data_IF_877408563431
#
_entry.id   IF_877408563431
#
_cell.length_a   1.000
_cell.length_b   1.000
_cell.length_c   1.000
_cell.angle_alpha   90.00
_cell.angle_beta   90.00
_cell.angle_gamma   90.00
#
_symmetry.space_group_name_H-M   'P 1'
#
loop_
_entity.id
_entity.type
_entity.pdbx_description
1 polymer ?
#
# COMPACT_ATOMS: atom_id res chain seq x y z
N UNK A 1 0.79 -30.30 8.08
CA UNK A 1 -0.67 -30.21 8.29
C UNK A 1 -0.70 -28.60 6.85
N UNK A 2 -1.95 -29.13 6.65
CA UNK A 2 -2.52 -27.99 5.56
C UNK A 2 -3.09 -26.78 6.05
N UNK A 3 -2.65 -25.70 5.57
CA UNK A 3 -3.05 -24.76 6.18
C UNK A 3 -4.11 -24.11 4.54
N UNK A 4 -5.04 -23.90 4.17
CA UNK A 4 -5.65 -23.20 3.48
C UNK A 4 -5.58 -22.20 3.21
N UNK A 5 -4.06 -21.39 2.60
CA UNK A 5 -3.77 -20.18 2.01
C UNK A 5 -4.81 -19.57 1.32
N UNK A 6 -5.84 -20.19 0.50
CA UNK A 6 -6.24 -19.57 -0.19
C UNK A 6 -7.56 -18.79 0.43
N UNK A 7 -8.28 -19.29 1.61
CA UNK A 7 -9.13 -18.96 2.76
C UNK A 7 -8.46 -17.66 3.14
N UNK A 8 -6.98 -17.34 3.48
CA UNK A 8 -6.18 -16.52 4.58
C UNK A 8 -6.18 -15.63 3.19
N UNK A 9 -5.85 -15.56 2.05
CA UNK A 9 -6.07 -14.34 1.19
C UNK A 9 -7.07 -14.31 1.01
N UNK A 10 -8.17 -14.45 0.68
CA UNK A 10 -9.85 -13.83 0.20
C UNK A 10 -10.01 -13.38 1.72
N UNK A 11 -9.75 -13.71 2.65
CA UNK A 11 -10.18 -12.86 4.08
C UNK A 11 -9.38 -11.60 3.76
N UNK A 12 -8.28 -12.21 4.46
CA UNK A 12 -6.97 -10.34 3.81
C UNK A 12 -8.09 -9.60 3.01
N UNK A 13 -8.12 -10.10 2.08
CA UNK A 13 -8.45 -9.13 0.68
C UNK A 13 -10.11 -8.50 0.87
N UNK A 14 -10.82 -9.32 1.28
CA UNK A 14 -12.03 -8.59 1.87
C UNK A 14 -12.34 -7.85 2.63
N UNK A 15 -11.72 -7.86 3.62
CA UNK A 15 -11.30 -6.79 4.74
C UNK A 15 -10.52 -5.81 4.00
N UNK A 16 -9.30 -6.01 3.71
CA UNK A 16 -8.88 -4.84 2.75
C UNK A 16 -9.92 -3.97 1.37
N UNK A 17 -10.52 -4.15 0.77
CA UNK A 17 -11.68 -4.07 0.24
C UNK A 17 -12.65 -3.45 0.85
N UNK A 18 -13.55 -4.14 2.05
CA UNK A 18 -14.28 -3.00 2.48
C UNK A 18 -13.82 -1.91 2.96
N UNK A 19 -13.05 -1.90 3.73
CA UNK A 19 -12.31 -0.23 3.96
C UNK A 19 -11.77 0.74 2.64
N UNK A 20 -11.32 -0.29 2.07
CA UNK A 20 -11.03 0.66 0.68
C UNK A 20 -12.61 1.44 0.06
N UNK A 21 -13.50 0.65 -0.30
CA UNK A 21 -15.18 0.45 -0.72
C UNK A 21 -15.66 1.80 0.73
N UNK A 22 -15.84 1.84 1.41
CA UNK A 22 -16.06 2.50 2.58
C UNK A 22 -15.18 3.99 2.87
N UNK A 23 -14.10 3.77 2.42
CA UNK A 23 -13.43 5.15 2.36
C UNK A 23 -13.51 5.95 0.80
N UNK A 24 -13.45 5.65 -0.21
CA UNK A 24 -14.05 5.48 -1.47
C UNK A 24 -15.51 5.99 -1.75
N UNK A 25 -16.79 5.20 -1.01
CA UNK A 25 -17.53 5.68 -0.68
C UNK A 25 -17.64 7.35 0.02
N UNK A 26 -17.01 7.63 1.18
CA UNK A 26 -17.04 8.65 1.76
C UNK A 26 -16.27 9.77 1.26
N UNK A 27 -15.66 9.12 0.50
CA UNK A 27 -14.66 10.45 -0.79
C UNK A 27 -15.45 10.82 -1.51
N UNK A 28 -16.50 10.17 -2.12
CA UNK A 28 -17.75 10.23 -3.35
C UNK A 28 -19.00 11.84 -2.45
N UNK A 29 -18.69 11.09 -0.87
CA UNK A 29 -20.00 11.69 -0.76
C UNK A 29 -19.90 13.12 -0.54
N UNK A 30 -17.94 13.13 0.13
CA UNK A 30 -17.82 14.73 0.73
C UNK A 30 -17.79 16.09 -1.12
N UNK A 31 -17.06 15.07 -1.46
CA UNK A 31 -17.05 15.97 -3.36
C UNK A 31 -18.59 15.86 -3.75
N UNK A 32 -19.41 14.98 -3.40
CA UNK A 32 -20.40 15.79 -4.44
C UNK A 32 -20.80 16.21 -6.10
N UNK A 33 -19.50 16.60 -6.60
CA UNK A 33 -19.25 16.58 -7.69
C UNK A 33 -18.03 16.30 -8.34
N UNK A 34 -17.84 15.57 -9.36
CA UNK A 34 -16.53 14.13 -9.68
C UNK A 34 -16.17 14.96 -10.40
N UNK A 35 -15.34 15.60 -10.74
CA UNK A 35 -14.34 16.18 -10.98
C UNK A 35 -13.56 15.23 -11.90
N UNK A 36 -13.32 14.97 -13.35
CA UNK A 36 -12.13 13.64 -13.38
C UNK A 36 -10.85 13.78 -13.30
N UNK A 37 -10.59 15.42 -13.04
CA UNK A 37 -9.10 15.60 -12.27
C UNK A 37 -8.46 15.07 -11.01
N UNK A 38 -9.63 15.39 -10.05
CA UNK A 38 -9.15 14.71 -8.82
C UNK A 38 -9.31 13.29 -8.95
N UNK A 39 -9.74 12.55 -9.92
CA UNK A 39 -8.81 11.39 -10.32
C UNK A 39 -8.20 10.83 -11.27
N UNK A 40 -6.92 12.11 -11.56
CA UNK A 40 -5.73 11.48 -12.22
C UNK A 40 -4.79 10.61 -11.79
N UNK A 41 -3.93 10.17 -12.93
CA UNK A 41 -3.19 9.58 -12.06
C UNK A 41 -1.88 9.84 -11.27
N UNK A 42 -1.93 11.33 -10.91
CA UNK A 42 -0.88 11.91 -9.82
C UNK A 42 -1.68 11.23 -8.58
N UNK A 43 -2.72 11.35 -8.53
CA UNK A 43 -3.77 11.07 -7.08
C UNK A 43 -3.36 9.44 -6.41
N UNK A 44 -3.25 8.50 -7.35
CA UNK A 44 -2.76 7.12 -7.28
C UNK A 44 -1.25 6.72 -7.12
N UNK A 45 -0.44 7.53 -7.45
CA UNK A 45 0.59 8.25 -6.97
C UNK A 45 1.29 8.27 -5.66
N UNK A 46 0.29 9.67 -5.48
CA UNK A 46 0.34 10.32 -4.22
C UNK A 46 0.66 8.97 -3.12
N UNK A 47 -0.37 7.87 -3.00
CA UNK A 47 -1.23 6.81 -1.86
C UNK A 47 -0.29 6.12 -2.03
N UNK A 48 1.16 5.59 -3.45
CA UNK A 48 2.28 4.96 -3.29
C UNK A 48 3.41 5.62 -2.46
N UNK A 49 3.33 7.05 -2.93
CA UNK A 49 4.89 7.93 -2.04
C UNK A 49 4.57 7.94 -0.14
N UNK A 50 3.04 7.65 -0.25
CA UNK A 50 2.49 8.17 1.57
C UNK A 50 2.96 6.38 1.76
N UNK A 51 2.96 5.60 1.43
CA UNK A 51 3.37 4.13 1.37
C UNK A 51 4.75 4.21 1.78
N UNK A 52 5.50 4.20 0.78
CA UNK A 52 6.95 3.94 0.60
C UNK A 52 7.66 5.22 2.01
N UNK A 53 7.10 6.48 1.65
CA UNK A 53 7.55 7.46 2.77
C UNK A 53 7.28 6.85 3.93
N UNK A 54 6.25 5.65 4.91
CA UNK A 54 5.62 5.16 5.91
C UNK A 54 7.00 4.39 6.06
N UNK A 55 7.06 3.46 4.78
CA UNK A 55 8.67 1.95 5.23
C UNK A 55 7.40 0.85 4.49
N UNK A 56 7.97 -0.06 3.55
CA UNK A 56 7.76 -0.74 2.70
C UNK A 56 6.94 -2.06 3.74
N UNK A 57 7.47 -1.87 4.77
CA UNK A 57 7.48 -3.30 5.79
C UNK A 57 6.02 -3.14 6.96
N UNK A 58 5.84 -2.03 7.18
CA UNK A 58 5.49 -2.14 8.37
C UNK A 58 3.66 -0.82 8.42
N UNK A 59 2.91 -1.74 8.70
CA UNK A 59 1.40 -0.58 8.50
C UNK A 59 1.07 0.36 9.30
N UNK A 60 1.81 0.36 10.40
CA UNK A 60 1.81 1.38 11.33
C UNK A 60 2.81 2.67 11.03
N UNK A 61 3.80 2.15 10.31
CA UNK A 61 4.60 3.28 9.86
C UNK A 61 3.61 4.13 8.46
N UNK A 62 3.24 3.15 7.44
CA UNK A 62 2.37 3.72 6.58
C UNK A 62 1.40 4.63 6.70
N UNK A 63 0.80 4.76 7.53
CA UNK A 63 -0.10 5.44 8.61
C UNK A 63 0.34 6.67 8.97
N UNK A 64 1.21 6.71 9.70
CA UNK A 64 2.18 7.74 10.36
C UNK A 64 3.05 8.67 8.93
N UNK A 65 2.97 8.08 8.04
CA UNK A 65 3.68 8.54 6.66
C UNK A 65 2.89 9.35 5.93
N UNK A 66 1.60 8.52 6.12
CA UNK A 66 0.37 9.28 5.12
C UNK A 66 -0.40 10.00 6.06
N UNK A 67 -0.03 10.36 7.08
CA UNK A 67 -0.98 11.46 8.38
C UNK A 67 -0.17 12.66 8.14
N UNK A 68 1.37 12.42 8.34
CA UNK A 68 2.61 13.69 8.00
C UNK A 68 2.66 14.10 6.62
N UNK A 69 2.79 13.40 5.74
CA UNK A 69 2.88 13.98 4.16
C UNK A 69 1.42 14.17 3.82
N UNK A 70 0.21 14.31 4.58
CA UNK A 70 -1.14 14.78 4.26
C UNK A 70 -1.45 16.08 4.85
N UNK A 71 -0.57 16.33 6.40
CA UNK A 71 -0.42 17.44 6.85
C UNK A 71 0.49 18.61 6.41
N UNK A 72 1.63 17.93 6.04
CA UNK A 72 2.81 18.88 5.30
C UNK A 72 2.45 20.13 4.41
N UNK A 73 1.58 19.53 3.32
CA UNK A 73 1.77 20.51 2.23
C UNK A 73 0.46 21.31 2.51
N UNK A 74 -0.87 20.86 3.50
CA UNK A 74 -1.53 21.84 4.23
C UNK A 74 -1.58 22.81 5.24
N UNK A 75 0.30 22.70 5.76
CA UNK A 75 0.90 23.76 6.50
C UNK A 75 1.95 24.38 5.93
N UNK A 76 2.36 24.02 4.66
CA UNK A 76 3.12 24.84 3.24
C UNK A 76 2.06 25.44 2.25
N UNK A 77 0.73 25.42 2.59
CA UNK A 77 -0.28 25.98 1.53
C UNK A 77 -0.40 27.61 2.19
N UNK A 78 0.55 28.39 2.98
CA UNK A 78 1.23 29.44 3.56
C UNK A 78 2.15 30.03 2.32
N UNK A 79 2.60 29.29 1.75
CA UNK A 79 3.64 29.61 0.81
C UNK A 79 3.51 28.98 -0.89
N UNK A 80 2.57 29.69 -1.44
CA UNK A 80 1.84 29.55 -2.17
C UNK A 80 2.52 29.33 -4.01
N UNK A 81 3.49 29.98 -4.07
CA UNK A 81 4.53 29.40 -5.13
C UNK A 81 5.58 28.72 -4.92
N UNK A 82 5.96 28.63 -4.14
CA UNK A 82 7.45 27.81 -3.86
C UNK A 82 6.82 25.94 -3.40
N UNK A 83 5.44 25.76 -2.98
CA UNK A 83 4.21 24.68 -2.52
C UNK A 83 4.85 23.32 -3.35
N UNK A 84 5.01 23.12 -4.52
CA UNK A 84 5.67 21.98 -5.70
C UNK A 84 6.83 21.32 -4.96
N UNK A 85 7.58 22.55 -5.41
CA UNK A 85 9.13 22.51 -4.85
C UNK A 85 9.80 22.16 -3.80
N UNK A 86 8.79 22.67 -2.92
CA UNK A 86 8.93 22.53 -1.48
C UNK A 86 9.04 21.19 -0.73
N UNK A 87 7.56 20.73 -1.38
CA UNK A 87 6.98 19.48 -1.22
C UNK A 87 7.79 18.41 -1.76
N UNK A 88 7.99 18.54 -2.79
CA UNK A 88 8.94 17.48 -3.35
C UNK A 88 10.11 16.89 -2.65
N UNK A 89 10.79 18.38 -2.61
CA UNK A 89 12.51 18.59 -1.89
C UNK A 89 11.85 17.88 -0.35
N UNK A 90 11.06 17.94 0.53
CA UNK A 90 10.69 17.48 1.55
C UNK A 90 10.84 15.80 1.69
N UNK A 91 9.53 15.63 0.86
CA UNK A 91 9.83 13.90 0.58
C UNK A 91 10.98 13.68 -0.05
N UNK A 92 11.75 13.82 -0.60
CA UNK A 92 13.11 13.35 -0.81
C UNK A 92 14.06 13.54 0.66
N UNK A 93 14.14 14.32 1.59
CA UNK A 93 14.83 14.20 2.79
C UNK A 93 14.01 13.22 3.49
N UNK A 94 12.41 12.93 3.57
CA UNK A 94 11.86 12.48 4.01
C UNK A 94 12.69 10.97 3.84
N UNK A 95 12.18 10.72 2.51
CA UNK A 95 12.84 9.41 1.97
C UNK A 95 14.33 9.05 2.30
N UNK A 96 15.17 9.96 2.32
CA UNK A 96 16.72 10.24 2.35
C UNK A 96 16.87 9.92 4.28
N UNK A 97 16.14 10.52 5.17
CA UNK A 97 16.87 10.59 6.55
C UNK A 97 16.08 9.16 7.02
N UNK A 98 14.82 8.80 6.68
CA UNK A 98 13.92 7.52 7.04
C UNK A 98 13.35 6.69 6.13
N UNK A 99 13.96 5.77 5.26
CA UNK A 99 13.70 4.92 4.05
C UNK A 99 13.00 3.38 5.27
N UNK A 100 13.27 3.63 6.70
CA UNK A 100 12.85 2.24 7.21
C UNK A 100 12.08 2.30 8.14
N UNK A 101 11.33 3.22 7.94
CA UNK A 101 9.39 4.17 9.16
C UNK A 101 9.89 4.92 9.64
N UNK A 102 8.93 6.05 10.11
CA UNK A 102 9.26 7.06 11.20
C UNK A 102 8.83 6.39 12.65
N UNK A 103 8.41 5.01 12.68
CA UNK A 103 8.22 4.41 13.76
C UNK A 103 9.74 3.66 14.32
N UNK A 104 10.68 4.50 14.43
CA UNK A 104 11.77 3.17 14.74
C UNK A 104 11.53 2.31 15.95
N UNK A 105 11.45 0.73 14.94
CA UNK A 105 11.85 -0.65 16.35
C UNK A 105 10.37 -0.73 17.26
N UNK A 106 9.66 0.00 17.38
CA UNK A 106 8.57 0.16 18.20
C UNK A 106 7.09 -0.19 17.48
N UNK A 107 6.98 -1.18 17.09
CA UNK A 107 6.14 -2.27 16.67
C UNK A 107 4.83 -1.82 17.69
N UNK A 108 4.33 -1.41 17.72
CA UNK A 108 3.15 -1.14 18.22
C UNK A 108 2.12 -3.10 18.55
N UNK A 109 2.56 -3.59 20.20
CA UNK A 109 2.69 -4.85 20.25
C UNK A 109 1.27 -5.39 19.73
N UNK A 110 0.02 -5.00 19.78
CA UNK A 110 -1.06 -5.29 18.81
C UNK A 110 -1.54 -5.03 18.18
N UNK A 111 -0.59 -4.87 17.27
CA UNK A 111 -0.81 -5.22 15.72
C UNK A 111 0.68 -5.42 14.86
N UNK A 112 1.27 -6.45 16.24
CA UNK A 112 2.69 -7.83 15.06
C UNK A 112 1.96 -8.89 14.75
N UNK A 113 1.39 -8.56 13.23
CA UNK A 113 1.00 -9.25 12.25
C UNK A 113 2.20 -10.02 12.10
N UNK A 114 2.46 -11.13 13.00
CA UNK A 114 3.59 -12.09 12.47
C UNK A 114 3.89 -12.55 11.03
N UNK A 115 4.57 -12.04 10.32
CA UNK A 115 4.97 -11.86 9.41
C UNK A 115 4.80 -13.36 9.31
N UNK A 116 4.16 -13.60 8.84
CA UNK A 116 4.08 -15.80 8.22
C UNK A 116 4.78 -15.69 7.12
N UNK A 117 6.23 -15.88 6.62
CA UNK A 117 6.84 -15.47 5.89
C UNK A 117 6.24 -16.68 4.81
N UNK A 118 5.03 -16.41 3.98
CA UNK A 118 4.25 -17.14 3.22
C UNK A 118 3.47 -16.40 2.01
N UNK A 119 4.37 -15.52 1.53
CA UNK A 119 4.52 -15.12 0.60
C UNK A 119 5.20 -14.99 -0.38
N UNK A 120 6.46 -15.30 -0.14
CA UNK A 120 7.48 -15.58 -0.38
C UNK A 120 7.44 -16.97 -1.49
N UNK A 121 6.00 -17.56 -1.95
CA UNK A 121 5.98 -18.59 -3.03
C UNK A 121 6.01 -18.30 -4.34
N UNK A 122 7.00 -17.92 -5.21
CA UNK A 122 7.40 -17.75 -6.39
C UNK A 122 5.67 -18.28 -7.11
N UNK A 123 4.68 -17.57 -7.47
CA UNK A 123 3.44 -17.59 -7.95
C UNK A 123 3.53 -17.89 -9.15
N UNK A 124 4.42 -18.19 -9.58
CA UNK A 124 4.74 -18.69 -11.10
C UNK A 124 6.13 -19.76 -11.48
N UNK A 125 5.73 -20.82 -10.39
CA UNK A 125 5.85 -22.33 -10.44
C UNK A 125 4.86 -22.79 -11.48
N UNK A 126 5.37 -22.60 -12.50
CA UNK A 126 4.15 -22.91 -13.87
C UNK A 126 4.49 -24.45 -14.05
N UNK A 127 3.36 -25.08 -13.11
CA UNK A 127 3.57 -26.58 -13.38
C UNK A 127 3.19 -27.06 -14.54
N UNK A 128 4.38 -27.30 -15.08
CA UNK A 128 4.33 -27.61 -16.94
C UNK A 128 3.75 -29.38 -17.04
N UNK A 129 2.50 -29.11 -17.91
CA UNK A 129 1.99 -30.22 -18.56
C UNK A 129 2.46 -31.28 -18.26
N UNK A 130 1.34 -31.91 -17.25
CA UNK A 130 0.96 -33.79 -17.11
C UNK A 130 1.39 -34.53 -18.70
N UNK A 131 2.52 -35.13 -18.77
CA UNK A 131 2.77 -35.92 -19.95
C UNK A 131 1.74 -37.07 -19.70
N UNK A 132 1.04 -36.84 -20.80
CA UNK A 132 0.36 -37.89 -20.98
C UNK A 132 0.97 -39.05 -21.68
N UNK A 133 1.30 -40.47 -21.15
CA UNK A 133 1.47 -40.83 -22.18
C UNK A 133 0.60 -42.09 -22.68
N UNK A 134 0.25 -41.69 -23.97
CA UNK A 134 -0.34 -41.88 -24.96
C UNK A 134 0.55 -43.35 -25.67
N UNK A 135 -0.04 -44.34 -24.63
CA UNK A 135 0.81 -45.42 -25.23
C UNK A 135 1.02 -46.16 -26.86
N UNK A 136 2.62 -46.04 -26.72
CA UNK A 136 2.76 -46.72 -27.75
C UNK A 136 2.92 -48.21 -27.58
N UNK A 137 2.62 -48.97 -28.46
CA UNK A 137 2.92 -50.53 -28.49
C UNK A 137 1.72 -51.59 -28.26
N UNK A 138 1.11 -51.57 -28.95
CA UNK A 138 0.38 -53.18 -29.20
C UNK A 138 -0.48 -52.78 -30.92
#
# INVERSE_FOLDING_TARGET
>A
MGIDTTKYKITAFCIAAFIAGVAGGLYAHLLAFIQPDSFSFVKSSDFLIFMYAGGSGSLTGSIVGAALLTVLPEVLRFLSEWRIAVYAAVLVVVMLYRSDGLVGGKELPFMRIRRCELYEQPLFARKSEKKRPSAQDR
#
